data_IF_282134062730
#
_entry.id   IF_282134062730
#
_cell.length_a   1.000
_cell.length_b   1.000
_cell.length_c   1.000
_cell.angle_alpha   90.00
_cell.angle_beta   90.00
_cell.angle_gamma   90.00
#
_symmetry.space_group_name_H-M   'P 1'
#
loop_
_entity.id
_entity.type
_entity.pdbx_description
1 polymer ?
#
# COMPACT_ATOMS: atom_id res chain seq x y z
N UNK A 1 6.62 23.62 -11.23
CA UNK A 1 5.71 22.58 -11.54
C UNK A 1 5.68 21.82 -10.33
N UNK A 2 4.57 22.21 -9.35
CA UNK A 2 4.76 21.56 -7.96
C UNK A 2 3.80 19.76 -8.12
N UNK A 3 4.74 19.15 -8.24
CA UNK A 3 4.25 17.55 -8.09
C UNK A 3 3.49 17.57 -6.61
N UNK A 4 2.07 17.53 -6.62
CA UNK A 4 1.41 17.62 -5.68
C UNK A 4 1.59 15.78 -4.99
N UNK A 5 2.14 15.95 -3.99
CA UNK A 5 2.19 14.78 -3.27
C UNK A 5 0.95 14.26 -2.94
N UNK A 6 0.67 12.80 -3.43
CA UNK A 6 -0.90 12.35 -3.58
C UNK A 6 -0.89 12.15 -1.91
N UNK A 7 -1.41 12.76 -1.21
CA UNK A 7 -1.82 12.52 0.19
C UNK A 7 -2.70 11.66 0.47
N UNK A 8 -3.13 10.11 1.14
CA UNK A 8 -4.50 9.44 1.38
C UNK A 8 -5.39 10.50 1.88
N UNK A 9 -4.91 11.62 2.84
CA UNK A 9 -5.74 12.73 3.43
C UNK A 9 -6.80 13.29 2.58
N UNK A 10 -6.03 13.38 1.09
CA UNK A 10 -7.18 13.84 0.01
C UNK A 10 -8.25 13.75 -0.48
N UNK A 11 -8.23 12.20 -0.38
CA UNK A 11 -9.13 10.86 -0.68
C UNK A 11 -10.36 11.38 0.35
N UNK A 12 -11.36 11.57 0.73
CA UNK A 12 -12.16 11.24 1.35
C UNK A 12 -13.19 10.47 1.31
N UNK A 13 -13.01 9.51 0.03
CA UNK A 13 -13.86 8.61 -0.26
C UNK A 13 -13.03 7.40 0.02
N UNK A 14 -11.98 7.32 0.37
CA UNK A 14 -11.18 6.34 0.29
C UNK A 14 -11.69 5.53 2.18
N UNK A 15 -11.58 4.15 1.22
CA UNK A 15 -12.51 3.20 2.82
C UNK A 15 -11.31 1.92 2.87
N UNK A 16 -10.67 1.64 3.99
CA UNK A 16 -9.71 0.27 4.13
C UNK A 16 -10.01 -0.63 4.69
N UNK A 17 -10.59 -2.10 4.16
CA UNK A 17 -10.44 -3.44 5.20
C UNK A 17 -9.67 -4.02 5.65
N UNK A 18 -8.18 -3.42 5.36
CA UNK A 18 -7.23 -3.64 5.69
C UNK A 18 -6.67 -3.86 6.99
N UNK A 19 -6.72 -4.29 8.33
CA UNK A 19 -6.32 -4.05 9.38
C UNK A 19 -4.96 -4.80 10.24
N UNK A 20 -3.83 -3.83 11.20
CA UNK A 20 -3.07 -4.48 11.04
C UNK A 20 -2.72 -5.29 12.75
N UNK A 21 -4.34 -6.48 12.86
CA UNK A 21 -4.91 -6.65 13.89
C UNK A 21 -3.61 -8.11 14.35
N UNK A 22 -3.77 -8.90 13.02
CA UNK A 22 -3.18 -9.99 13.06
C UNK A 22 -1.96 -10.47 11.76
N UNK A 23 -1.08 -8.64 12.11
CA UNK A 23 0.26 -8.90 11.20
C UNK A 23 1.47 -8.46 11.53
N UNK A 24 2.08 -8.89 11.23
CA UNK A 24 3.57 -8.15 12.05
C UNK A 24 3.74 -6.93 11.69
N UNK A 25 5.01 -6.28 12.12
CA UNK A 25 5.94 -4.82 12.03
C UNK A 25 5.96 -4.75 10.50
N UNK A 26 5.51 -4.29 9.46
CA UNK A 26 5.87 -4.24 8.54
C UNK A 26 4.90 -3.43 7.31
N UNK A 27 5.23 -3.64 6.26
CA UNK A 27 4.28 -3.34 5.05
C UNK A 27 3.70 -4.06 4.03
N UNK A 28 2.42 -3.61 4.53
CA UNK A 28 1.45 -4.79 3.17
C UNK A 28 0.99 -4.26 2.13
N UNK A 29 0.56 -4.88 1.34
CA UNK A 29 0.25 -4.19 0.07
C UNK A 29 -1.80 -4.33 0.40
N UNK A 30 -2.37 -3.23 -0.28
CA UNK A 30 -3.83 -3.37 -0.36
C UNK A 30 -4.20 -3.93 -2.08
N UNK A 31 -4.40 -5.06 -1.91
CA UNK A 31 -4.90 -5.98 -2.83
C UNK A 31 -7.00 -5.20 -3.22
N UNK A 32 -7.17 -4.52 -2.75
CA UNK A 32 -8.46 -4.07 -3.53
C UNK A 32 -8.50 -2.53 -3.96
N UNK A 33 -7.19 -2.10 -3.76
CA UNK A 33 -6.68 -1.13 -4.18
C UNK A 33 -5.92 -1.02 -5.57
N UNK A 34 -5.63 -2.20 -6.00
CA UNK A 34 -4.70 -2.40 -7.20
C UNK A 34 -2.81 -2.38 -6.70
N UNK A 35 -2.85 -2.75 -5.62
CA UNK A 35 -1.78 -2.21 -4.60
C UNK A 35 -1.23 -0.86 -5.03
N UNK A 36 -1.94 -0.18 -5.46
CA UNK A 36 -1.59 0.88 -5.84
C UNK A 36 -1.38 2.12 -3.62
N UNK A 37 -2.23 1.30 -3.29
CA UNK A 37 -2.30 1.51 -1.61
C UNK A 37 -1.29 0.88 -1.08
N UNK A 38 -0.62 0.84 -0.11
CA UNK A 38 -0.18 -0.38 0.78
C UNK A 38 0.03 0.58 2.29
N UNK A 39 0.01 -0.49 3.06
CA UNK A 39 -0.11 -0.28 4.47
C UNK A 39 1.07 -0.43 5.50
N UNK A 40 1.49 0.69 5.97
CA UNK A 40 2.68 0.09 7.57
C UNK A 40 1.75 -0.68 8.52
N UNK A 41 2.00 -1.41 9.18
CA UNK A 41 1.68 -1.77 10.33
C UNK A 41 3.13 -1.71 11.20
N UNK A 42 2.64 -0.84 12.45
CA UNK A 42 4.08 -0.21 13.30
C UNK A 42 3.55 -1.19 14.96
N UNK A 43 4.50 -1.41 15.63
CA UNK A 43 4.78 -1.84 16.61
C UNK A 43 3.37 -1.88 17.84
N UNK A 44 2.66 -0.38 17.31
CA UNK A 44 1.72 -0.36 18.08
C UNK A 44 0.25 -1.01 17.53
N UNK A 45 0.17 -1.51 16.25
CA UNK A 45 -0.48 -2.12 15.82
C UNK A 45 -1.12 -1.02 14.85
N UNK A 46 -0.89 0.35 14.87
CA UNK A 46 -1.37 1.13 14.05
C UNK A 46 -1.10 1.14 12.38
N UNK A 47 -2.38 1.47 12.25
CA UNK A 47 -1.94 1.13 10.39
C UNK A 47 -1.67 3.04 9.67
N UNK A 48 -0.38 2.89 9.19
CA UNK A 48 -0.64 4.00 8.21
C UNK A 48 -0.55 3.75 6.34
N UNK A 49 -1.72 4.36 5.87
CA UNK A 49 -1.97 3.97 4.63
C UNK A 49 -0.65 5.19 3.71
N UNK A 50 -0.12 4.52 2.72
CA UNK A 50 0.97 4.91 1.51
C UNK A 50 -0.12 5.00 0.44
N UNK A 51 0.60 5.89 -0.51
CA UNK A 51 0.46 6.22 -2.15
C UNK A 51 1.58 5.99 -2.81
N UNK A 52 1.89 4.52 -3.68
CA UNK A 52 2.84 4.44 -4.72
C UNK A 52 2.46 5.82 -5.78
N UNK A 53 3.84 6.51 -6.17
CA UNK A 53 3.47 7.24 -7.21
C UNK A 53 3.81 6.88 -8.48
N UNK A 54 2.55 8.09 -9.56
CA UNK A 54 3.11 7.62 -11.29
C UNK A 54 2.38 6.11 -11.37
N UNK A 55 1.46 5.94 -10.48
CA UNK A 55 0.66 4.65 -11.12
C UNK A 55 0.98 3.44 -11.29
N UNK A 56 2.32 3.41 -10.25
CA UNK A 56 3.05 2.00 -9.68
C UNK A 56 1.99 1.61 -8.39
N UNK A 57 2.42 0.10 -8.36
CA UNK A 57 1.79 -0.20 -7.15
C UNK A 57 3.11 -1.13 -6.73
N UNK A 58 2.69 -1.49 -5.17
CA UNK A 58 3.92 -2.10 -4.74
C UNK A 58 4.01 -3.25 -4.15
N UNK A 59 5.06 -3.60 -4.67
CA UNK A 59 5.47 -4.96 -4.91
C UNK A 59 6.08 -5.25 -3.24
N UNK A 60 5.02 -6.58 -2.72
CA UNK A 60 5.36 -6.77 -1.30
C UNK A 60 7.10 -7.08 -1.08
N UNK A 61 7.02 -8.59 -2.20
CA UNK A 61 8.18 -8.89 -2.19
C UNK A 61 9.56 -7.96 -1.83
N UNK A 62 9.77 -7.04 -2.84
CA UNK A 62 10.59 -6.74 -2.92
C UNK A 62 10.37 -5.54 -2.02
N UNK A 63 9.23 -5.09 -1.67
CA UNK A 63 8.95 -3.62 -0.84
C UNK A 63 9.06 -2.89 -1.86
N UNK A 64 9.12 -2.34 -2.65
CA UNK A 64 9.20 -1.32 -3.42
C UNK A 64 7.82 -0.86 -4.45
N UNK A 65 7.65 0.67 -4.77
CA UNK A 65 6.77 0.59 -5.96
C UNK A 65 7.20 0.05 -6.75
N UNK A 66 6.48 -0.60 -7.75
CA UNK A 66 7.36 -1.26 -9.28
C UNK A 66 5.86 -1.27 -10.40
N UNK A 67 6.18 -1.50 -11.66
CA UNK A 67 5.21 -1.38 -12.62
C UNK A 67 4.15 -2.80 -12.24
N UNK A 68 3.22 -3.18 -12.09
CA UNK A 68 2.19 -3.96 -12.10
C UNK A 68 2.21 -5.08 -13.10
N UNK A 69 2.87 -4.84 -14.59
CA UNK A 69 3.97 -5.53 -15.19
C UNK A 69 4.82 -7.08 -14.48
N UNK A 70 5.37 -5.99 -13.96
CA UNK A 70 6.77 -7.03 -13.45
C UNK A 70 6.45 -8.10 -12.18
N UNK A 71 5.26 -7.95 -11.27
CA UNK A 71 4.77 -8.71 -10.16
C UNK A 71 3.03 -8.77 -10.09
N UNK A 72 2.62 -10.04 -10.10
CA UNK A 72 1.32 -9.83 -9.29
C UNK A 72 0.95 -9.60 -7.85
N UNK A 73 0.37 -8.45 -8.19
CA UNK A 73 -0.74 -7.21 -7.16
C UNK A 73 -1.26 -8.48 -6.11
N UNK A 74 -2.09 -9.08 -6.62
CA UNK A 74 -3.21 -9.97 -5.82
C UNK A 74 -2.53 -11.42 -5.35
N UNK A 75 -1.02 -11.55 -5.34
CA UNK A 75 -0.23 -12.39 -4.98
C UNK A 75 0.67 -11.78 -3.62
N UNK A 76 0.65 -10.70 -3.38
CA UNK A 76 1.08 -9.68 -2.22
C UNK A 76 0.66 -10.57 -0.98
N UNK A 77 -0.28 -11.08 -0.27
CA UNK A 77 -0.14 -11.82 0.77
C UNK A 77 0.63 -12.71 0.86
N UNK A 78 1.49 -13.41 -0.11
CA UNK A 78 2.11 -14.77 0.07
C UNK A 78 3.71 -14.00 0.68
N UNK A 79 3.92 -12.73 0.66
CA UNK A 79 5.16 -12.00 0.75
C UNK A 79 5.11 -11.20 1.80
#
# INVERSE_FOLDING_TARGET
MIIKAKRWEEFPNLTFTFDCSDRAVGFYADTEHHCQIFHMCDEDGRRIPYICANETSFNQEFRVCDWEYNFECQQAPQW
#
